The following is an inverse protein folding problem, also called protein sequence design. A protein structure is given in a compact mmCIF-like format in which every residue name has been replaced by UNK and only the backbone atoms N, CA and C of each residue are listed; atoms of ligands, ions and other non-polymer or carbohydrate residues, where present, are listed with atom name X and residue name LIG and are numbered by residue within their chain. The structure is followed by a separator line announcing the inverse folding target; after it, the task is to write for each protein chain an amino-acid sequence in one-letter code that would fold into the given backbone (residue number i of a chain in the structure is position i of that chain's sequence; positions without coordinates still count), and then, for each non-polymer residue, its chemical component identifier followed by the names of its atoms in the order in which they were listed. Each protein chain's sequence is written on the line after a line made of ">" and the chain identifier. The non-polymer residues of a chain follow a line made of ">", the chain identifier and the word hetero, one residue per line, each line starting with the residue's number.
data_IF_896700690439
#
_entry.id   IF_896700690439
#
_cell.length_a   1.000
_cell.length_b   1.000
_cell.length_c   1.000
_cell.angle_alpha   90.00
_cell.angle_beta   90.00
_cell.angle_gamma   90.00
#
_symmetry.space_group_name_H-M   'P 1'
#
loop_
_entity.id
_entity.type
_entity.pdbx_description
1 polymer ?
#
# COMPACT_ATOMS: atom_id res chain seq x y z
N UNK A 1 -0.76 8.66 -2.48
CA UNK A 1 -0.61 9.19 -1.51
C UNK A 1 -1.87 9.23 -0.39
N UNK A 2 -3.21 9.45 -0.72
CA UNK A 2 -4.27 8.72 -0.03
C UNK A 2 -4.08 7.60 1.21
N UNK A 3 -3.91 6.49 0.08
CA UNK A 3 -3.71 4.87 0.29
C UNK A 3 -2.32 4.62 1.62
N UNK A 4 -1.54 5.28 1.19
CA UNK A 4 -0.45 5.47 1.83
C UNK A 4 -0.82 6.07 3.48
N UNK A 5 -0.82 7.16 3.30
CA UNK A 5 -1.52 7.69 4.50
C UNK A 5 -2.19 7.38 5.41
N UNK A 6 -3.07 6.64 4.65
CA UNK A 6 -4.50 6.08 5.70
C UNK A 6 -4.12 4.79 6.29
N UNK A 7 -3.28 3.78 5.34
CA UNK A 7 -2.40 2.41 5.89
C UNK A 7 -0.97 2.62 6.96
N UNK A 8 -0.54 4.16 6.87
CA UNK A 8 0.45 4.56 8.09
C UNK A 8 -0.43 5.03 9.33
N UNK A 9 -1.35 5.72 9.73
CA UNK A 9 -2.54 6.01 10.34
C UNK A 9 -3.10 5.28 10.98
N UNK A 10 -3.30 3.41 10.47
CA UNK A 10 -3.98 2.62 10.72
C UNK A 10 -2.82 1.52 11.78
N UNK A 11 -1.80 1.83 10.72
CA UNK A 11 -0.79 0.66 11.27
C UNK A 11 -0.30 1.82 12.44
N UNK A 12 -0.28 2.35 12.87
CA UNK A 12 0.20 3.20 13.81
C UNK A 12 -0.83 3.65 15.29
N UNK A 13 -1.81 3.16 14.76
CA UNK A 13 -2.88 3.46 15.65
C UNK A 13 -3.19 1.41 16.07
N UNK A 14 -2.96 1.05 15.17
CA UNK A 14 -2.69 -0.81 15.41
C UNK A 14 -1.43 -1.38 16.27
N UNK A 15 -0.39 -0.39 16.44
CA UNK A 15 0.95 -0.93 16.47
C UNK A 15 1.81 -1.57 15.31
N UNK A 16 1.77 -1.61 14.66
CA UNK A 16 1.92 -2.44 13.63
C UNK A 16 2.44 -1.36 12.91
N UNK A 17 3.58 -1.96 12.17
CA UNK A 17 5.08 -1.56 11.71
C UNK A 17 4.93 -1.23 9.98
N UNK A 18 4.92 0.26 9.56
CA UNK A 18 4.44 0.39 8.32
C UNK A 18 5.46 -0.31 7.55
N UNK A 19 5.45 -1.17 6.88
CA UNK A 19 6.51 -1.74 5.86
C UNK A 19 6.30 -1.54 4.24
N UNK A 20 7.07 -1.58 3.37
CA UNK A 20 6.94 -1.09 2.22
C UNK A 20 6.67 -3.41 1.59
N UNK A 21 7.15 -3.87 2.05
CA UNK A 21 6.01 -5.38 1.99
C UNK A 21 4.27 -5.24 2.18
N UNK A 22 4.34 -5.55 3.51
CA UNK A 22 2.88 -4.90 3.94
C UNK A 22 1.90 -4.28 2.85
N UNK A 23 2.35 -3.36 2.84
CA UNK A 23 1.84 -2.44 2.03
C UNK A 23 1.38 -2.72 0.42
N UNK A 24 2.58 -3.20 -0.32
CA UNK A 24 2.29 -3.80 -1.71
C UNK A 24 1.59 -5.30 -1.67
N UNK A 25 1.60 -6.29 -0.34
CA UNK A 25 0.61 -6.70 -0.05
C UNK A 25 -1.28 -6.87 0.09
N UNK A 26 -1.24 -5.71 0.35
CA UNK A 26 -2.50 -4.68 0.46
C UNK A 26 -3.10 -4.64 -1.12
N UNK A 27 -2.18 -3.71 -1.71
CA UNK A 27 -2.47 -2.76 -2.99
C UNK A 27 -1.44 -3.22 -3.98
N UNK A 28 -2.16 -3.76 -4.81
CA UNK A 28 -1.10 -4.03 -5.88
C UNK A 28 -0.94 -2.42 -7.05
N UNK A 29 -0.06 -2.67 -7.84
CA UNK A 29 -0.41 -1.62 -8.71
C UNK A 29 -1.28 -1.69 -9.95
N UNK A 30 -2.02 -0.82 -10.69
CA UNK A 30 -2.63 -1.21 -11.32
C UNK A 30 -2.37 -0.21 -12.68
N UNK A 31 -2.03 -0.68 -13.93
CA UNK A 31 -1.68 0.43 -15.24
C UNK A 31 -2.96 0.64 -15.91
N UNK A 32 -3.00 1.75 -16.70
CA UNK A 32 -4.23 1.45 -17.78
C UNK A 32 -3.34 1.70 -18.95
N UNK A 33 -3.56 0.61 -19.99
CA UNK A 33 -3.25 0.29 -20.93
C UNK A 33 -3.39 1.45 -21.94
N UNK A 34 -2.29 1.71 -22.49
CA UNK A 34 -2.39 2.87 -23.44
C UNK A 34 -2.54 2.64 -24.72
N UNK A 35 -3.43 2.83 -25.48
CA UNK A 35 -3.32 2.92 -26.38
C UNK A 35 -2.35 3.19 -27.89
N UNK A 36 -1.70 4.15 -27.34
CA UNK A 36 -0.22 4.95 -28.21
C UNK A 36 1.19 4.77 -28.09
N UNK A 37 0.94 3.90 -27.52
CA UNK A 37 2.68 3.51 -26.83
C UNK A 37 3.35 4.76 -25.49
N UNK A 38 2.31 5.27 -25.30
CA UNK A 38 2.50 6.66 -24.33
C UNK A 38 2.36 5.70 -22.86
N UNK A 39 3.49 6.19 -21.87
CA UNK A 39 3.01 4.99 -20.48
C UNK A 39 1.86 5.73 -19.59
N UNK A 40 1.14 5.23 -20.10
CA UNK A 40 -0.62 5.37 -19.05
C UNK A 40 -0.15 5.77 -17.75
N UNK A 41 -1.32 6.13 -16.99
CA UNK A 41 -1.32 6.74 -15.34
C UNK A 41 -1.51 5.21 -14.74
N UNK A 42 -0.47 5.37 -13.28
CA UNK A 42 -0.50 4.03 -12.82
C UNK A 42 -0.88 4.56 -11.38
N UNK A 43 -1.71 3.71 -10.99
CA UNK A 43 -2.92 3.81 -9.51
C UNK A 43 -2.30 2.31 -8.65
N UNK A 44 -3.00 2.86 -7.56
CA UNK A 44 -3.02 1.99 -6.53
C UNK A 44 -4.48 1.14 -6.39
N UNK A 45 -4.44 -0.47 -6.60
CA UNK A 45 -5.72 -0.87 -6.45
C UNK A 45 -5.67 -2.32 -5.04
N UNK A 46 -6.59 -2.30 -4.44
CA UNK A 46 -6.63 -2.89 -3.19
C UNK A 46 -6.92 -4.62 -3.50
N UNK A 47 -5.75 -5.55 -2.90
CA UNK A 47 -5.97 -6.78 -3.12
C UNK A 47 -7.14 -7.35 -2.07
N UNK A 48 -7.04 -6.93 -0.75
CA UNK A 48 -7.62 -7.28 0.27
C UNK A 48 -8.36 -5.86 0.48
N UNK A 49 -9.95 -5.68 0.37
CA UNK A 49 -10.53 -4.54 1.35
C UNK A 49 -10.78 -4.16 2.50
N UNK A 50 -9.77 -3.66 2.26
CA UNK A 50 -9.02 -3.29 4.16
C UNK A 50 -9.48 -1.60 4.06
N UNK A 51 -9.67 -0.87 2.86
CA UNK A 51 -9.31 0.81 3.19
C UNK A 51 -10.37 1.10 2.10
N UNK A 52 -11.67 0.46 1.77
CA UNK A 52 -12.55 0.78 1.00
C UNK A 52 -13.22 2.05 0.00
N UNK A 53 -13.32 2.84 1.63
CA UNK A 53 -13.35 4.21 1.10
C UNK A 53 -12.29 5.15 0.81
N UNK A 54 -11.24 5.06 0.63
CA UNK A 54 -10.03 5.62 0.02
C UNK A 54 -10.01 5.36 -1.67
N UNK A 55 -11.12 4.09 -2.10
CA UNK A 55 -10.95 3.94 -3.00
C UNK A 55 -12.55 4.60 -4.48
N UNK A 56 -13.44 5.44 -3.26
CA UNK A 56 -14.09 5.71 -3.85
C UNK A 56 -13.18 7.36 -3.78
N UNK A 57 -12.53 7.74 -4.78
CA UNK A 57 -12.51 9.30 -5.58
C UNK A 57 -13.56 10.47 -5.19
N UNK A 58 -12.85 10.39 -3.58
CA UNK A 58 -13.98 11.61 -2.98
C UNK A 58 -13.05 12.79 -3.75
N UNK A 59 -14.03 13.49 -4.52
CA UNK A 59 -13.88 14.67 -5.25
C UNK A 59 -13.21 15.63 -3.71
N UNK A 60 -11.63 16.42 -4.52
CA UNK A 60 -11.02 16.82 -3.76
C UNK A 60 -10.03 16.18 -2.39
N UNK A 61 -10.24 14.96 -2.24
CA UNK A 61 -9.53 14.18 -1.49
C UNK A 61 -7.79 14.53 -1.30
N UNK A 62 -6.94 14.49 -2.69
CA UNK A 62 -6.32 15.11 -3.10
C UNK A 62 -5.77 16.36 -2.93
N UNK A 63 -6.97 17.10 -2.79
CA UNK A 63 -6.56 18.88 -2.01
C UNK A 63 -6.79 19.28 -0.62
N UNK A 64 -6.76 17.90 -0.05
CA UNK A 64 -6.93 17.86 1.41
C UNK A 64 -5.48 17.43 2.39
N UNK A 65 -5.25 16.09 1.61
CA UNK A 65 -3.93 15.36 2.54
C UNK A 65 -3.04 15.37 0.91
N UNK A 66 -1.79 16.27 1.43
CA UNK A 66 -0.66 16.66 0.67
C UNK A 66 0.09 15.02 0.64
N UNK A 67 1.45 15.60 -0.40
CA UNK A 67 2.49 14.33 -1.10
C UNK A 67 2.71 13.65 0.44
N UNK A 68 2.84 12.97 1.05
CA UNK A 68 3.54 12.64 2.43
C UNK A 68 5.12 12.23 2.23
N UNK A 69 5.75 13.26 2.65
CA UNK A 69 7.05 12.66 2.80
C UNK A 69 7.60 12.54 4.27
N UNK A 70 8.64 11.67 4.26
CA UNK A 70 9.16 11.38 5.76
C UNK A 70 9.55 12.70 6.30
N UNK A 71 9.09 12.74 7.49
CA UNK A 71 9.61 14.13 8.05
C UNK A 71 10.72 13.80 9.02
N UNK A 72 10.81 12.79 9.41
CA UNK A 72 12.32 12.08 9.99
C UNK A 72 13.28 11.73 9.68
N UNK A 73 14.45 12.22 9.69
CA UNK A 73 15.67 10.82 9.22
C UNK A 73 15.43 9.79 9.60
N UNK A 74 14.95 8.82 10.67
CA UNK A 74 14.48 7.58 10.72
C UNK A 74 13.51 7.05 10.03
N UNK A 75 12.44 8.27 9.18
CA UNK A 75 11.73 7.69 8.25
C UNK A 75 12.53 7.44 6.90
N UNK A 76 13.33 8.53 6.83
CA UNK A 76 13.89 8.71 5.72
C UNK A 76 15.13 7.32 5.04
N UNK A 77 15.67 6.77 6.40
CA UNK A 77 16.42 5.73 6.42
C UNK A 77 15.69 4.39 5.68
N UNK A 78 14.30 4.54 6.79
CA UNK A 78 13.92 3.43 6.41
C UNK A 78 13.67 2.85 5.41
N UNK A 79 13.44 4.15 3.95
CA UNK A 79 13.12 4.15 2.54
C UNK A 79 14.77 2.87 1.69
N UNK A 80 15.14 2.99 2.72
CA UNK A 80 16.93 2.70 2.07
C UNK A 80 17.27 1.11 2.26
N UNK A 81 17.50 0.54 1.43
CA UNK A 81 18.37 -1.05 2.41
C UNK A 81 19.80 -0.72 1.76
N UNK A 82 20.76 -1.93 2.22
CA UNK A 82 21.97 -1.96 2.00
C UNK A 82 22.71 -3.24 1.03
N UNK A 83 22.60 -3.03 -0.17
CA UNK A 83 22.98 -3.47 -0.81
C UNK A 83 24.74 -3.90 -1.19
N UNK A 84 25.18 -5.04 -1.09
CA UNK A 84 26.61 -5.42 -1.52
C UNK A 84 26.66 -5.00 -2.93
N UNK A 85 27.86 -4.03 -3.09
CA UNK A 85 28.41 -3.50 -4.31
C UNK A 85 29.16 -5.06 -5.26
N UNK A 86 28.67 -5.52 -6.13
CA UNK A 86 29.53 -6.69 -7.01
C UNK A 86 30.04 -6.18 -8.42
N UNK A 87 31.23 -6.75 -8.34
CA UNK A 87 32.00 -6.86 -9.70
C UNK A 87 31.42 -7.55 -11.24
N UNK A 88 32.34 -7.17 -11.98
CA UNK A 88 31.57 -7.47 -13.25
C UNK A 88 30.83 -8.79 -13.56
N UNK A 89 32.25 -9.85 -12.35
CA UNK A 89 31.96 -11.56 -12.02
C UNK A 89 31.03 -11.80 -10.97
N UNK A 90 30.34 -10.90 -10.44
CA UNK A 90 29.50 -11.33 -9.53
C UNK A 90 29.59 -11.05 -8.13
N UNK A 91 31.05 -11.04 -7.96
CA UNK A 91 31.86 -11.17 -6.89
C UNK A 91 31.89 -9.52 -6.06
N UNK A 92 31.75 -10.06 -4.66
CA UNK A 92 31.60 -8.72 -3.25
C UNK A 92 32.63 -7.79 -3.52
N UNK A 93 32.72 -6.24 -4.06
CA UNK A 93 33.76 -5.42 -4.10
C UNK A 93 34.22 -5.26 -2.92
N UNK A 94 35.33 -5.31 -2.44
CA UNK A 94 35.94 -4.51 -1.78
C UNK A 94 36.71 -3.22 -1.58
N UNK A 95 36.53 -2.54 -0.51
CA UNK A 95 37.59 -1.23 -0.19
C UNK A 95 39.10 -1.55 0.04
N UNK A 96 39.81 -0.57 0.41
CA UNK A 96 40.67 -0.48 0.26
C UNK A 96 41.78 -1.31 1.56
N UNK A 97 41.02 -1.28 2.71
CA UNK A 97 41.12 -1.89 3.96
C UNK A 97 40.58 -3.16 3.66
N UNK A 98 39.82 -3.66 2.75
CA UNK A 98 39.46 -5.16 2.71
C UNK A 98 37.66 -5.33 3.21
N UNK A 99 37.18 -4.41 3.69
CA UNK A 99 35.76 -4.62 3.67
C UNK A 99 34.88 -4.38 2.27
N UNK A 100 33.94 -5.26 2.95
CA UNK A 100 32.74 -5.33 1.53
C UNK A 100 32.16 -4.11 1.59
N UNK A 101 32.01 -3.64 0.23
CA UNK A 101 31.36 -2.37 0.14
C UNK A 101 29.94 -2.86 -0.28
N UNK A 102 29.19 -1.91 0.81
CA UNK A 102 27.43 -1.64 0.49
C UNK A 102 27.73 -0.43 -0.16
N UNK A 103 26.25 -0.57 -0.78
CA UNK A 103 25.77 1.05 -1.25
C UNK A 103 23.98 0.83 -0.66
N UNK A 104 23.21 2.25 -0.44
CA UNK A 104 21.89 2.17 -0.21
C UNK A 104 21.35 2.11 -1.66
N UNK A 105 19.94 1.40 -1.65
CA UNK A 105 19.47 1.22 -2.46
C UNK A 105 18.13 1.67 -2.18
N UNK A 106 17.53 2.04 -3.27
CA UNK A 106 15.86 2.11 -2.25
C UNK A 106 15.09 1.19 -2.34
N UNK A 107 14.21 0.91 -1.39
CA UNK A 107 13.08 -0.48 -1.16
C UNK A 107 12.21 -0.15 -1.85
N UNK A 108 12.09 0.75 -2.27
CA UNK A 108 10.97 1.23 -3.54
C UNK A 108 11.28 2.46 -4.40
N UNK A 109 10.74 2.35 -5.56
CA UNK A 109 10.71 3.74 -6.49
C UNK A 109 10.67 4.86 -6.19
N UNK A 110 11.05 5.97 -5.70
CA UNK A 110 10.59 7.16 -5.51
C UNK A 110 9.94 8.18 -6.24
N UNK A 111 10.89 7.17 -7.56
CA UNK A 111 10.21 8.07 -8.86
C UNK A 111 9.60 6.49 -9.79
N UNK A 112 8.44 7.01 -10.89
CA UNK A 112 7.93 6.05 -11.57
C UNK A 112 9.03 6.88 -13.19
N UNK A 113 10.00 5.71 -13.24
CA UNK A 113 11.05 5.89 -14.77
C UNK A 113 10.46 4.90 -15.80
N UNK A 114 10.88 4.92 -17.14
CA UNK A 114 10.87 4.09 -18.06
C UNK A 114 10.29 2.91 -17.67
N UNK A 115 11.84 1.99 -17.20
CA UNK A 115 12.05 1.12 -17.10
C UNK A 115 10.87 0.23 -15.98
N UNK A 116 10.21 1.05 -15.26
CA UNK A 116 9.36 0.93 -14.17
C UNK A 116 8.25 0.30 -15.08
N UNK A 117 7.87 0.73 -16.45
CA UNK A 117 6.90 0.54 -17.46
C UNK A 117 7.25 -0.83 -18.30
N UNK A 118 8.30 -1.78 -18.07
CA UNK A 118 8.68 -2.41 -18.75
C UNK A 118 8.82 -4.21 -18.05
N UNK A 119 8.87 -3.60 -16.29
CA UNK A 119 8.63 -4.57 -15.42
C UNK A 119 6.96 -5.02 -15.53
N UNK A 120 6.43 -5.94 -15.30
CA UNK A 120 4.92 -6.73 -14.98
C UNK A 120 4.31 -6.09 -13.91
N UNK A 121 3.04 -5.94 -13.64
CA UNK A 121 2.69 -5.66 -12.27
C UNK A 121 2.83 -6.64 -11.33
N UNK A 122 3.31 -7.89 -11.00
CA UNK A 122 3.52 -9.03 -10.22
C UNK A 122 5.03 -8.30 -9.94
N UNK A 123 5.61 -7.67 -10.22
CA UNK A 123 7.52 -7.40 -9.96
C UNK A 123 7.22 -6.51 -8.41
N UNK A 124 6.05 -6.23 -8.52
CA UNK A 124 5.82 -4.99 -7.39
C UNK A 124 4.60 -5.93 -6.48
N UNK A 125 4.57 -6.91 -6.24
CA UNK A 125 3.66 -7.23 -5.40
C UNK A 125 4.39 -8.18 -4.14
N UNK A 126 4.41 -8.07 -3.43
CA UNK A 126 4.53 -8.62 -2.44
C UNK A 126 4.26 -9.84 -2.00
N UNK A 127 4.62 -11.36 -2.25
CA UNK A 127 4.01 -12.48 -1.63
C UNK A 127 3.91 -12.82 -0.37
N UNK A 128 3.30 -13.40 0.29
CA UNK A 128 2.93 -13.48 2.05
C UNK A 128 3.85 -14.73 1.86
N UNK A 129 4.42 -15.74 1.24
CA UNK A 129 5.68 -16.27 1.27
C UNK A 129 6.94 -15.62 1.57
N UNK A 130 7.15 -14.52 1.29
CA UNK A 130 7.97 -13.83 1.22
C UNK A 130 8.44 -12.61 2.34
N UNK A 131 7.36 -12.77 3.37
CA UNK A 131 6.70 -12.00 4.24
C UNK A 131 7.66 -12.05 5.63
N UNK A 132 7.94 -11.04 6.74
CA UNK A 132 8.28 -11.60 8.02
C UNK A 132 7.36 -12.38 8.46
N UNK A 133 7.83 -12.97 10.03
CA UNK A 133 6.94 -12.85 10.66
C UNK A 133 6.04 -11.56 11.58
N UNK A 134 6.77 -10.61 11.85
CA UNK A 134 6.20 -9.59 12.13
C UNK A 134 4.76 -8.74 11.08
N UNK A 135 5.75 -9.04 9.90
CA UNK A 135 4.75 -8.44 8.86
C UNK A 135 3.44 -9.59 8.40
N UNK A 136 3.88 -10.99 8.93
CA UNK A 136 2.66 -11.73 8.80
C UNK A 136 1.61 -10.94 9.93
N UNK A 137 2.27 -10.94 11.42
CA UNK A 137 1.23 -10.70 12.06
C UNK A 137 0.68 -8.91 12.43
N UNK A 138 1.40 -8.55 11.67
CA UNK A 138 0.77 -7.31 11.32
C UNK A 138 -0.70 -7.23 10.47
N UNK A 139 -0.37 -7.92 8.68
CA UNK A 139 -1.08 -8.29 7.88
C UNK A 139 -2.62 -8.82 8.71
N UNK A 140 -2.08 -10.02 9.79
CA UNK A 140 -3.24 -10.57 10.29
C UNK A 140 -4.08 -9.42 11.08
N UNK A 141 -3.35 -8.58 12.18
CA UNK A 141 -3.98 -7.86 12.92
C UNK A 141 -4.37 -6.44 12.16
N UNK A 142 -4.27 -6.66 11.21
CA UNK A 142 -5.23 -5.70 10.11
C UNK A 142 -6.39 -6.18 9.91
N UNK A 143 -6.65 -7.35 9.27
CA UNK A 143 -7.41 -8.27 8.71
C UNK A 143 -9.15 -8.03 9.83
N UNK A 144 -7.78 -8.51 11.01
CA UNK A 144 -9.17 -9.00 12.19
C UNK A 144 -9.79 -7.74 12.62
N UNK A 145 -9.03 -6.50 12.79
CA UNK A 145 -9.50 -4.26 13.05
C UNK A 145 -10.56 -4.94 11.74
N UNK A 146 -10.70 -5.12 10.64
CA UNK A 146 -11.55 -4.76 9.41
C UNK A 146 -12.91 -5.55 9.89
N UNK A 147 -12.18 -7.41 10.44
CA UNK A 147 -13.23 -7.96 10.33
C UNK A 147 -14.27 -7.84 11.64
N UNK A 148 -13.45 -6.87 12.49
CA UNK A 148 -14.59 -6.84 13.85
C UNK A 148 -15.45 -5.29 13.95
N UNK A 149 -15.45 -4.90 12.64
CA UNK A 149 -16.32 -3.85 11.89
C UNK A 149 -17.97 -3.93 12.32
N UNK A 150 -18.85 -3.52 12.89
CA UNK A 150 -19.94 -4.01 12.36
C UNK A 150 -20.75 -3.59 11.29
N UNK A 151 -21.21 -4.52 10.16
CA UNK A 151 -21.18 -3.98 9.21
C UNK A 151 -22.55 -2.72 8.88
N UNK A 152 -22.43 -1.79 8.30
CA UNK A 152 -23.16 -0.84 8.27
C UNK A 152 -24.17 -0.67 7.53
N UNK A 153 -25.42 -0.37 7.97
CA UNK A 153 -26.62 -0.38 7.55
C UNK A 153 -26.84 0.10 6.02
N UNK A 154 -27.58 -0.31 4.77
CA UNK A 154 -27.72 1.02 3.83
C UNK A 154 -28.40 1.79 3.59
N UNK A 155 -28.69 2.82 3.94
CA UNK A 155 -29.99 3.66 4.05
C UNK A 155 -29.66 4.41 2.46
N UNK A 156 -31.00 4.95 2.06
CA UNK A 156 -31.17 5.86 1.21
C UNK A 156 -30.68 7.13 1.72
N UNK A 157 -31.02 8.32 0.56
CA UNK A 157 -30.81 9.55 0.89
C UNK A 157 -31.70 10.26 2.21
N UNK A 158 -32.67 9.44 2.27
CA UNK A 158 -33.98 9.88 3.42
C UNK A 158 -34.08 9.42 4.51
N UNK A 159 -32.73 8.39 4.45
CA UNK A 159 -32.10 7.52 6.09
C UNK A 159 -32.62 6.39 6.24
N UNK A 160 -33.94 5.60 5.46
CA UNK A 160 -34.86 4.69 5.38
C UNK A 160 -33.88 4.11 4.75
N UNK A 161 -34.21 1.94 5.45
CA UNK A 161 -33.13 1.31 5.17
C UNK A 161 -33.08 0.77 3.65
N UNK A 162 -32.20 0.13 3.08
CA UNK A 162 -32.32 -0.26 1.47
C UNK A 162 -32.62 -1.81 1.68
N UNK A 163 -33.77 -2.00 0.94
CA UNK A 163 -33.50 -3.50 1.10
C UNK A 163 -33.23 -3.86 0.03
N UNK A 164 -32.80 -5.15 0.06
CA UNK A 164 -32.17 -6.43 -1.03
C UNK A 164 -33.33 -6.93 -1.78
N UNK A 165 -32.79 -7.99 -2.74
CA UNK A 165 -34.35 -8.77 -3.65
C UNK A 165 -34.73 -9.62 -3.02
N UNK A 166 -34.29 -9.41 -1.49
CA UNK A 166 -34.96 -10.82 -0.55
C UNK A 166 -35.87 -10.21 -0.02
N UNK A 167 -36.19 -8.67 0.36
CA UNK A 167 -36.80 -7.78 1.31
C UNK A 167 -36.07 -7.64 2.64
N UNK A 168 -34.91 -8.18 2.99
CA UNK A 168 -33.73 -8.09 4.22
C UNK A 168 -33.28 -6.52 3.86
N UNK A 169 -32.87 -5.91 5.06
CA UNK A 169 -32.28 -5.01 4.34
C UNK A 169 -30.67 -5.31 4.56
N UNK A 170 -30.33 -4.31 3.43
CA UNK A 170 -28.75 -4.57 2.83
C UNK A 170 -28.09 -4.11 3.84
N UNK A 171 -26.83 -5.02 4.70
CA UNK A 171 -25.77 -4.32 5.11
C UNK A 171 -24.64 -4.80 4.08
N UNK A 172 -23.37 -3.76 4.56
CA UNK A 172 -22.54 -3.87 3.58
C UNK A 172 -20.84 -4.09 5.12
N UNK A 173 -20.53 -5.02 4.63
CA UNK A 173 -18.97 -5.53 5.47
C UNK A 173 -18.70 -3.60 5.62
N UNK A 174 -18.00 -3.42 6.81
CA UNK A 174 -17.08 -1.91 7.51
C UNK A 174 -15.90 -2.18 6.73
N UNK A 175 -15.24 -1.22 6.46
CA UNK A 175 -13.84 -1.08 5.79
C UNK A 175 -13.18 -0.12 6.79
N UNK A 176 -11.81 0.28 7.25
CA UNK A 176 -11.68 1.26 7.50
C UNK A 176 -11.67 2.62 6.97
N UNK A 177 -12.98 3.44 7.96
CA UNK A 177 -12.94 4.71 8.35
C UNK A 177 -14.48 5.02 7.25
N UNK A 178 -15.64 4.30 7.64
CA UNK A 178 -16.78 4.54 7.69
C UNK A 178 -17.15 4.67 9.04
N UNK A 179 -17.02 6.10 9.44
CA UNK A 179 -17.72 7.14 10.60
C UNK A 179 -18.64 7.56 9.73
N UNK A 180 -20.45 7.48 10.13
CA UNK A 180 -21.20 7.92 9.53
C UNK A 180 -21.06 9.47 10.77
N UNK A 181 -20.72 10.34 9.59
CA UNK A 181 -21.47 11.85 10.33
C UNK A 181 -22.82 12.30 9.74
#
# INVERSE_FOLDING_TARGET
>A
MAFLRAFELVCQYLEIEPTVPLFFRIFKLQRQPSKDGRHGWVSLKQQVKLFKMFVDSVRHFKERFYIVRPLTELAMDSLFESEFVTNEDGSVRLDEEGVEMTRLVYRFPLCWTREHFDKPTEYYLTKEETMSSEEQAGLEKLQAYVNGFVPAHCVNRAGNPVLGAKGNERVEKRTSGKNTF
#
